data_IF_653208129225
#
_entry.id   IF_653208129225
#
_cell.length_a   1.000
_cell.length_b   1.000
_cell.length_c   1.000
_cell.angle_alpha   90.00
_cell.angle_beta   90.00
_cell.angle_gamma   90.00
#
_symmetry.space_group_name_H-M   'P 1'
#
loop_
_entity.id
_entity.type
_entity.pdbx_description
1 polymer ?
#
# COMPACT_ATOMS: atom_id res chain seq x y z
N UNK A 1 -14.42 -29.29 -9.93
CA UNK A 1 -13.14 -29.57 -9.32
C UNK A 1 -12.18 -27.66 -9.07
N UNK A 2 -11.64 -27.54 -8.27
CA UNK A 2 -11.27 -26.19 -7.42
C UNK A 2 -9.47 -26.51 -7.96
N UNK A 3 -8.88 -26.16 -9.07
CA UNK A 3 -7.38 -25.58 -9.25
C UNK A 3 -6.58 -25.42 -8.77
N UNK A 4 -6.89 -24.63 -7.68
CA UNK A 4 -6.42 -23.90 -6.59
C UNK A 4 -6.96 -22.71 -5.79
N UNK A 5 -6.17 -21.50 -4.67
CA UNK A 5 -6.28 -21.09 -3.98
C UNK A 5 -5.47 -19.74 -4.84
N UNK A 6 -5.48 -18.57 -4.16
CA UNK A 6 -4.86 -17.36 -4.37
C UNK A 6 -5.32 -16.66 -3.27
N UNK A 7 -4.27 -15.70 -2.74
CA UNK A 7 -4.62 -14.50 -1.23
C UNK A 7 -4.04 -13.36 -1.53
N UNK A 8 -4.47 -12.44 -1.66
CA UNK A 8 -3.69 -11.00 -1.58
C UNK A 8 -3.45 -10.84 0.19
N UNK A 9 -2.65 -10.61 1.30
CA UNK A 9 -2.68 -10.49 1.85
C UNK A 9 -1.80 -9.03 2.67
N UNK A 10 -2.58 -8.16 3.60
CA UNK A 10 -1.46 -7.17 4.42
C UNK A 10 -0.55 -7.76 4.85
N UNK A 11 0.21 -7.09 5.23
CA UNK A 11 1.91 -7.40 5.77
C UNK A 11 3.22 -8.11 4.89
N UNK A 12 4.11 -8.62 5.73
CA UNK A 12 5.12 -9.37 4.74
C UNK A 12 5.06 -10.65 4.36
N UNK A 13 5.16 -10.44 3.04
CA UNK A 13 5.07 -12.26 2.81
C UNK A 13 6.86 -12.62 2.00
N UNK A 14 6.98 -13.42 2.65
CA UNK A 14 8.02 -14.35 2.39
C UNK A 14 7.48 -15.60 1.51
N UNK A 15 7.75 -15.31 0.24
CA UNK A 15 6.86 -16.16 -0.71
C UNK A 15 7.78 -17.63 -0.83
N UNK A 16 8.93 -18.04 -0.79
CA UNK A 16 9.52 -19.07 -0.81
C UNK A 16 9.25 -19.83 0.17
N UNK A 17 9.11 -19.06 1.42
CA UNK A 17 8.93 -19.99 2.82
C UNK A 17 6.57 -20.06 2.75
N UNK A 18 6.27 -19.51 2.35
CA UNK A 18 4.66 -19.24 1.72
C UNK A 18 3.88 -18.44 3.00
N UNK A 19 4.92 -17.83 4.13
CA UNK A 19 4.74 -17.13 5.30
C UNK A 19 4.27 -15.57 5.40
N UNK A 20 3.87 -15.07 6.20
CA UNK A 20 3.33 -13.97 6.22
C UNK A 20 3.75 -13.27 7.64
N UNK A 21 4.26 -12.12 8.02
CA UNK A 21 4.33 -11.57 9.44
C UNK A 21 4.08 -9.93 9.16
N UNK A 22 3.67 -9.20 10.12
CA UNK A 22 3.47 -7.89 10.34
C UNK A 22 2.08 -7.56 9.95
N UNK A 23 1.08 -8.38 9.48
CA UNK A 23 -0.54 -8.23 9.44
C UNK A 23 -1.31 -7.91 10.59
N UNK A 24 -1.05 -6.63 10.98
CA UNK A 24 -1.38 -6.02 12.62
C UNK A 24 -3.01 -6.34 12.49
N UNK A 25 -3.56 -5.76 11.62
CA UNK A 25 -5.03 -5.99 11.54
C UNK A 25 -5.61 -7.12 11.67
N UNK A 26 -5.18 -8.03 11.40
CA UNK A 26 -5.21 -9.60 11.71
C UNK A 26 -4.50 -10.52 12.92
N UNK A 27 -3.93 -9.03 13.66
CA UNK A 27 -3.11 -9.76 14.93
C UNK A 27 -1.98 -10.73 14.55
N UNK A 28 -1.75 -10.82 13.52
CA UNK A 28 -0.35 -11.82 13.14
C UNK A 28 0.92 -10.97 13.68
N UNK A 29 0.94 -10.83 14.61
CA UNK A 29 2.47 -10.21 14.54
C UNK A 29 3.69 -11.12 15.07
N UNK A 30 3.76 -12.28 14.63
CA UNK A 30 4.49 -13.36 14.29
C UNK A 30 4.28 -14.04 13.19
N UNK A 31 5.46 -14.76 12.54
CA UNK A 31 5.40 -15.67 11.53
C UNK A 31 4.05 -16.28 11.46
N UNK A 32 3.48 -16.75 10.44
CA UNK A 32 2.36 -17.18 10.14
C UNK A 32 2.46 -18.29 8.84
N UNK A 33 2.78 -19.56 8.99
CA UNK A 33 2.89 -20.27 7.86
C UNK A 33 1.16 -20.83 7.36
N UNK A 34 1.20 -19.74 6.42
CA UNK A 34 -0.45 -19.56 5.98
C UNK A 34 -0.36 -20.58 4.87
N UNK A 35 0.64 -20.86 3.37
CA UNK A 35 0.95 -21.62 2.65
C UNK A 35 0.94 -23.23 3.03
N UNK A 36 1.60 -23.69 4.35
CA UNK A 36 1.23 -24.93 4.94
C UNK A 36 0.59 -25.62 5.18
N UNK A 37 -0.83 -24.63 6.19
CA UNK A 37 -2.25 -24.74 6.76
C UNK A 37 -3.20 -25.16 6.12
N UNK A 38 -2.91 -23.62 4.76
CA UNK A 38 -3.84 -24.10 3.79
C UNK A 38 -3.76 -25.57 3.03
N UNK A 39 -2.84 -25.52 2.39
CA UNK A 39 -2.16 -26.89 1.26
C UNK A 39 -2.65 -27.89 2.52
N UNK A 40 -2.55 -28.50 3.45
CA UNK A 40 -2.50 -29.47 3.85
C UNK A 40 -3.98 -29.71 4.22
N UNK A 41 -5.02 -28.38 4.65
CA UNK A 41 -6.03 -28.82 5.12
C UNK A 41 -6.59 -29.01 3.90
N UNK A 42 -6.31 -28.69 2.59
CA UNK A 42 -7.30 -28.34 1.54
C UNK A 42 -6.58 -29.83 0.01
N UNK A 43 -5.44 -30.05 0.45
CA UNK A 43 -4.60 -31.31 -0.41
C UNK A 43 -5.03 -29.97 -1.52
N UNK A 44 -4.88 -29.02 -2.56
CA UNK A 44 -4.72 -28.61 -3.70
C UNK A 44 -4.11 -26.99 -3.46
N UNK A 45 -3.39 -27.08 -4.80
CA UNK A 45 -2.72 -25.37 -4.45
C UNK A 45 -2.57 -24.32 -4.11
N UNK A 46 -1.76 -23.66 -2.92
CA UNK A 46 -2.08 -22.48 -2.46
C UNK A 46 -1.18 -21.12 -3.17
N UNK A 47 -1.08 -20.19 -3.39
CA UNK A 47 -0.65 -19.33 -3.55
C UNK A 47 -0.79 -18.30 -2.73
N UNK A 48 -0.22 -17.21 -2.38
CA UNK A 48 -0.13 -15.83 -1.34
C UNK A 48 0.83 -14.55 -2.06
N UNK A 49 0.45 -13.64 -2.55
CA UNK A 49 1.63 -12.38 -2.44
C UNK A 49 1.18 -11.15 -1.95
N UNK A 50 2.00 -10.05 -1.19
CA UNK A 50 1.07 -8.72 -0.70
C UNK A 50 -0.04 -8.21 -1.52
N UNK A 51 -1.21 -7.86 -0.87
CA UNK A 51 -2.30 -7.28 -1.45
C UNK A 51 -2.30 -5.86 -2.55
N UNK A 52 -1.30 -5.05 -2.54
CA UNK A 52 -1.19 -4.17 -3.78
C UNK A 52 -0.44 -4.71 -4.91
N UNK A 53 0.45 -5.72 -4.70
CA UNK A 53 1.03 -6.92 -5.61
C UNK A 53 -0.66 -7.82 -6.71
N UNK A 54 -1.18 -8.30 -5.48
CA UNK A 54 -2.17 -9.08 -6.08
C UNK A 54 -3.33 -7.84 -6.83
N UNK A 55 -3.33 -6.65 -6.45
CA UNK A 55 -4.07 -5.91 -7.21
C UNK A 55 -3.39 -5.12 -8.42
N UNK A 56 -2.16 -5.05 -8.50
CA UNK A 56 -1.48 -4.87 -9.87
C UNK A 56 -1.81 -5.91 -10.78
N UNK A 57 -2.30 -7.06 -10.05
CA UNK A 57 -2.45 -8.38 -11.06
C UNK A 57 -3.74 -8.36 -11.83
N UNK A 58 -4.57 -7.99 -11.08
CA UNK A 58 -6.21 -7.81 -11.23
C UNK A 58 -5.90 -6.67 -12.10
N UNK A 59 -5.94 -5.83 -12.15
CA UNK A 59 -5.82 -4.43 -12.86
C UNK A 59 -4.86 -4.82 -14.30
N UNK A 60 -3.98 -5.28 -14.36
CA UNK A 60 -2.65 -6.23 -15.34
C UNK A 60 -4.53 -7.13 -16.23
N UNK A 61 -4.66 -7.73 -15.45
CA UNK A 61 -5.46 -8.82 -16.49
C UNK A 61 -6.72 -8.36 -16.77
N UNK A 62 -7.80 -7.41 -15.64
CA UNK A 62 -9.26 -7.25 -16.44
C UNK A 62 -9.46 -6.35 -16.23
N UNK A 63 -8.26 -5.39 -15.39
CA UNK A 63 -8.66 -3.81 -15.60
C UNK A 63 -7.92 -2.94 -16.50
N UNK A 64 -7.34 -1.26 -15.73
CA UNK A 64 -6.77 -1.05 -16.56
C UNK A 64 -5.36 -0.87 -17.39
N UNK A 65 -4.86 -2.04 -16.43
CA UNK A 65 -3.41 -2.72 -17.01
C UNK A 65 -3.59 -3.46 -18.89
N UNK A 66 -5.00 -3.51 -19.17
CA UNK A 66 -5.32 -4.30 -20.88
C UNK A 66 -4.53 -5.07 -21.31
N UNK A 67 -4.19 -5.98 -20.36
CA UNK A 67 -3.32 -7.21 -19.85
C UNK A 67 -1.36 -6.86 -20.58
N UNK A 68 -1.66 -5.53 -20.89
CA UNK A 68 0.00 -5.40 -21.08
C UNK A 68 0.94 -5.47 -20.56
N UNK A 69 2.17 -6.09 -21.11
CA UNK A 69 3.12 -6.98 -20.02
C UNK A 69 4.12 -6.09 -19.20
N UNK A 70 4.05 -4.60 -19.65
CA UNK A 70 4.45 -3.59 -18.60
C UNK A 70 3.46 -2.65 -17.67
N UNK A 71 3.44 -2.97 -16.32
CA UNK A 71 2.11 -1.80 -15.26
C UNK A 71 2.63 -1.76 -14.47
N UNK A 72 2.61 -0.52 -13.97
CA UNK A 72 2.92 0.01 -12.61
C UNK A 72 1.55 0.43 -12.31
N UNK A 73 1.16 -0.17 -11.12
CA UNK A 73 0.22 -0.04 -10.46
C UNK A 73 0.17 0.49 -8.98
N UNK A 74 -0.30 1.82 -8.58
CA UNK A 74 -0.37 2.41 -7.41
C UNK A 74 -1.13 2.37 -6.83
N UNK A 75 -1.66 2.31 -5.83
CA UNK A 75 -2.53 2.89 -4.68
C UNK A 75 -2.90 3.84 -3.80
N UNK A 76 -3.56 4.77 -3.54
CA UNK A 76 -3.90 6.05 -3.33
C UNK A 76 -5.51 5.80 -2.18
N UNK A 77 -4.99 5.98 -0.71
CA UNK A 77 -5.64 5.33 0.04
C UNK A 77 -5.45 5.60 1.46
N UNK A 78 -5.71 5.09 2.71
CA UNK A 78 -4.92 4.95 3.89
C UNK A 78 -3.38 5.52 3.49
N UNK A 79 -3.27 5.13 3.54
CA UNK A 79 -1.36 4.64 2.68
C UNK A 79 -1.42 5.04 1.04
N UNK A 80 0.31 4.86 0.98
CA UNK A 80 0.73 4.50 -1.03
C UNK A 80 1.19 2.94 -1.00
N UNK A 81 0.48 2.02 -2.14
CA UNK A 81 1.40 0.84 -1.84
C UNK A 81 1.29 0.97 -3.52
N UNK A 82 1.87 -0.18 -3.95
CA UNK A 82 2.10 -0.53 -5.36
C UNK A 82 2.88 -1.95 -5.78
N UNK A 83 2.71 -1.98 -6.71
CA UNK A 83 3.02 -3.48 -7.82
C UNK A 83 3.64 -2.89 -8.80
N UNK A 84 4.55 -3.62 -9.54
CA UNK A 84 5.23 -3.89 -10.68
C UNK A 84 5.34 -4.55 -11.37
N UNK A 85 4.70 -4.76 -12.43
CA UNK A 85 4.39 -6.08 -13.62
C UNK A 85 5.37 -5.35 -14.16
N UNK A 86 6.72 -6.37 -15.48
CA UNK A 86 7.62 -5.62 -16.24
C UNK A 86 7.60 -7.11 -16.70
N UNK A 87 7.85 -6.89 -18.51
CA UNK A 87 7.63 -8.11 -19.53
C UNK A 87 6.69 -9.62 -18.57
N UNK A 88 5.76 -8.80 -18.36
CA UNK A 88 4.71 -9.73 -18.22
C UNK A 88 5.02 -10.11 -16.84
N UNK A 89 6.23 -10.39 -15.96
CA UNK A 89 6.16 -10.58 -14.33
C UNK A 89 5.98 -9.77 -13.41
N UNK A 90 5.40 -9.57 -12.17
CA UNK A 90 5.44 -9.19 -11.19
C UNK A 90 6.82 -9.12 -10.22
N UNK A 91 7.53 -7.82 -10.08
CA UNK A 91 8.79 -7.85 -9.45
C UNK A 91 8.16 -7.83 -7.57
N UNK A 92 9.23 -8.42 -7.06
CA UNK A 92 9.03 -9.09 -5.60
C UNK A 92 10.25 -8.55 -5.58
N UNK A 93 11.64 -7.86 -5.98
CA UNK A 93 12.33 -7.55 -5.53
C UNK A 93 13.22 -8.53 -4.77
N UNK A 94 14.79 -8.16 -4.54
CA UNK A 94 15.64 -8.89 -3.47
C UNK A 94 14.91 -9.46 -2.21
N UNK A 95 14.65 -8.45 -1.69
CA UNK A 95 13.75 -8.26 0.06
C UNK A 95 12.38 -8.54 -0.25
N UNK A 96 11.52 -8.66 -1.49
CA UNK A 96 10.18 -8.92 -1.13
C UNK A 96 9.39 -7.31 -1.16
N UNK A 97 10.42 -6.60 -1.46
CA UNK A 97 9.42 -4.92 -1.37
C UNK A 97 9.34 -4.19 -2.31
N UNK A 98 10.07 -4.92 -3.57
CA UNK A 98 9.42 -3.83 -4.45
C UNK A 98 7.70 -3.74 -4.82
N UNK A 99 8.03 -2.12 -5.15
CA UNK A 99 6.64 -1.75 -5.62
C UNK A 99 6.03 -0.69 -3.95
N UNK A 100 7.25 -0.79 -3.19
CA UNK A 100 6.71 -0.14 -1.99
C UNK A 100 7.31 1.34 -1.80
N UNK A 101 6.30 2.49 -3.24
CA UNK A 101 6.66 3.48 -3.62
C UNK A 101 6.62 4.56 -2.50
N UNK A 102 5.32 3.91 -1.57
CA UNK A 102 4.85 4.87 -0.40
C UNK A 102 5.94 5.14 0.72
N UNK A 103 7.41 4.45 0.55
CA UNK A 103 8.29 4.74 1.34
C UNK A 103 9.75 4.92 0.65
N UNK A 104 9.54 5.56 -0.51
CA UNK A 104 10.70 6.43 -1.26
C UNK A 104 10.76 8.07 -0.98
N UNK A 105 11.61 8.23 -0.23
CA UNK A 105 11.86 9.44 0.46
C UNK A 105 12.05 10.53 -0.83
N UNK A 106 10.84 11.26 -0.77
CA UNK A 106 10.51 12.41 -1.73
C UNK A 106 11.16 14.15 -1.13
N UNK A 107 11.45 14.24 0.41
CA UNK A 107 11.65 15.38 0.49
C UNK A 107 12.64 15.06 2.05
N UNK A 108 13.70 14.94 2.37
CA UNK A 108 14.35 14.29 3.27
C UNK A 108 13.75 15.60 4.73
N UNK A 109 13.64 16.26 4.38
CA UNK A 109 13.04 17.46 5.94
C UNK A 109 11.75 17.45 6.24
N UNK A 110 11.13 16.39 5.69
CA UNK A 110 9.69 16.49 5.57
C UNK A 110 8.90 15.82 6.46
N UNK A 111 8.27 15.01 6.75
CA UNK A 111 7.32 14.12 7.81
C UNK A 111 7.77 13.07 8.80
N UNK A 112 7.72 12.47 9.45
CA UNK A 112 7.81 11.57 9.75
C UNK A 112 6.75 10.66 9.42
N UNK A 113 7.52 8.95 8.91
CA UNK A 113 6.86 8.14 8.32
C UNK A 113 6.55 6.81 9.63
N UNK A 114 5.57 6.34 9.43
CA UNK A 114 6.00 5.07 10.06
C UNK A 114 6.68 3.96 10.06
N UNK A 115 7.45 3.70 8.71
CA UNK A 115 8.19 2.98 8.86
C UNK A 115 9.58 3.23 9.15
N UNK A 116 9.45 4.02 9.82
CA UNK A 116 10.98 4.81 10.81
C UNK A 116 11.95 5.57 9.79
N UNK A 117 11.28 5.96 8.62
CA UNK A 117 12.15 7.01 7.57
C UNK A 117 11.73 8.18 8.11
N UNK A 118 11.70 9.53 7.31
CA UNK A 118 11.66 10.97 6.82
C UNK A 118 11.20 10.99 5.67
N UNK A 119 10.29 12.01 5.16
CA UNK A 119 9.99 12.35 3.99
C UNK A 119 9.30 11.46 3.19
N UNK A 120 9.23 9.84 3.07
CA UNK A 120 8.32 9.01 2.44
C UNK A 120 7.16 9.82 1.57
N UNK A 121 6.71 9.24 0.18
CA UNK A 121 5.60 9.87 -0.62
C UNK A 121 4.85 9.73 0.12
N UNK A 122 4.35 8.82 1.06
CA UNK A 122 3.18 8.16 1.34
C UNK A 122 3.04 9.32 2.76
N UNK A 123 3.77 10.32 3.13
CA UNK A 123 3.63 11.08 4.11
C UNK A 123 2.82 12.62 3.57
N UNK A 124 3.02 12.61 2.21
CA UNK A 124 2.35 13.58 1.19
C UNK A 124 1.47 13.55 0.70
N UNK A 125 1.22 12.31 0.07
CA UNK A 125 0.23 11.74 -1.01
C UNK A 125 -0.33 10.33 -0.73
N UNK A 126 -0.98 10.46 0.41
CA UNK A 126 -2.07 8.82 0.65
C UNK A 126 -3.01 10.32 1.41
N UNK A 127 -3.91 9.66 1.73
CA UNK A 127 -5.74 10.43 2.46
C UNK A 127 -4.87 11.16 3.96
N UNK A 128 -4.27 10.31 4.28
CA UNK A 128 -3.70 10.98 5.54
C UNK A 128 -2.62 12.38 5.41
N UNK A 129 -2.02 11.79 4.68
CA UNK A 129 -0.67 12.75 3.74
C UNK A 129 -1.22 13.89 3.47
N UNK A 130 -2.18 14.22 2.96
CA UNK A 130 -2.86 15.05 2.46
C UNK A 130 -3.33 16.40 3.17
N UNK A 131 -4.61 15.82 4.29
CA UNK A 131 -4.68 16.37 5.52
C UNK A 131 -3.48 16.73 6.42
N UNK A 132 -2.63 15.84 6.26
CA UNK A 132 -1.11 16.74 7.22
C UNK A 132 -0.73 17.81 6.25
N UNK A 133 -0.29 18.37 4.80
CA UNK A 133 0.33 18.70 4.41
C UNK A 133 -0.64 19.78 4.49
N UNK A 134 -2.01 19.79 4.27
CA UNK A 134 -3.05 20.99 4.20
C UNK A 134 -3.11 21.62 5.86
N UNK A 135 -3.16 21.04 6.98
CA UNK A 135 -2.70 21.25 8.39
C UNK A 135 -1.37 22.12 8.02
N UNK A 136 -0.05 21.33 8.16
CA UNK A 136 1.32 22.46 7.87
C UNK A 136 0.74 23.62 7.31
N UNK A 137 0.27 23.63 6.41
CA UNK A 137 0.50 24.84 5.11
C UNK A 137 -0.61 26.17 5.85
N UNK A 138 -1.72 25.55 6.66
CA UNK A 138 -2.63 26.54 7.00
C UNK A 138 -1.80 27.16 8.01
N UNK A 139 -1.05 26.86 8.80
CA UNK A 139 -0.26 27.68 9.53
C UNK A 139 0.33 28.57 9.13
N UNK A 140 0.68 28.41 8.33
CA UNK A 140 1.70 30.12 7.43
C UNK A 140 1.01 30.80 6.03
N UNK A 141 -0.59 30.09 5.96
CA UNK A 141 -1.27 30.71 4.95
C UNK A 141 -2.12 31.95 6.04
N UNK A 142 -1.54 32.92 4.99
CA UNK A 142 -2.34 34.07 5.26
C UNK A 142 -3.28 34.61 4.57
N UNK A 143 -3.72 33.91 3.57
CA UNK A 143 -4.70 34.08 2.80
C UNK A 143 -6.05 33.89 3.24
N UNK A 144 -7.36 34.23 2.27
CA UNK A 144 -8.21 33.64 2.64
C UNK A 144 -8.44 32.40 2.00
N UNK A 145 -9.02 31.00 2.63
CA UNK A 145 -9.19 29.68 2.31
C UNK A 145 -10.21 29.19 2.80
N UNK A 146 -11.29 28.33 2.44
CA UNK A 146 -12.45 27.94 3.27
C UNK A 146 -11.93 26.88 3.92
N UNK A 147 -11.40 26.24 3.44
CA UNK A 147 -10.30 25.01 3.81
C UNK A 147 -9.68 25.10 5.51
N UNK A 148 -8.86 26.44 5.24
CA UNK A 148 -8.33 27.41 6.59
C UNK A 148 -9.11 27.32 7.34
N UNK A 149 -10.22 27.82 7.09
CA UNK A 149 -10.67 28.32 8.33
C UNK A 149 -11.90 27.14 8.68
N UNK A 150 -12.29 26.32 8.19
CA UNK A 150 -12.32 24.83 9.20
C UNK A 150 -11.53 24.27 9.59
N UNK A 151 -10.42 24.57 9.27
CA UNK A 151 -8.73 23.91 10.43
C UNK A 151 -9.13 24.53 11.59
N UNK A 152 -8.97 26.22 11.57
CA UNK A 152 -8.81 26.83 12.74
C UNK A 152 -10.08 26.87 13.63
N UNK A 153 -11.10 26.38 12.98
CA UNK A 153 -12.39 26.35 13.22
C UNK A 153 -12.59 25.28 14.41
N UNK A 154 -11.44 23.87 13.97
CA UNK A 154 -11.30 22.81 14.95
C UNK A 154 -12.40 21.77 14.30
N UNK A 155 -12.55 22.05 12.89
CA UNK A 155 -13.52 20.91 11.86
C UNK A 155 -12.82 19.73 11.79
N UNK A 156 -13.63 18.80 11.64
CA UNK A 156 -13.01 17.51 10.95
C UNK A 156 -12.70 17.94 9.45
N UNK A 157 -11.59 18.07 9.04
CA UNK A 157 -11.04 17.94 7.52
C UNK A 157 -10.49 16.26 7.42
N UNK A 158 -10.88 15.71 5.65
CA UNK A 158 -10.35 14.97 5.14
C UNK A 158 -10.36 15.18 4.23
N UNK A 159 -9.48 14.18 3.25
CA UNK A 159 -9.61 14.29 2.09
C UNK A 159 -10.20 14.25 1.59
N UNK A 160 -11.27 13.51 1.57
CA UNK A 160 -12.95 14.28 0.52
C UNK A 160 -12.87 15.79 0.52
N UNK A 161 -12.71 16.60 1.29
CA UNK A 161 -13.64 18.26 1.44
C UNK A 161 -12.80 18.92 0.26
N UNK A 162 -11.59 18.43 -0.16
CA UNK A 162 -11.14 19.44 -1.04
C UNK A 162 -10.17 18.71 -2.04
N UNK A 163 -10.56 17.01 -2.13
CA UNK A 163 -9.14 16.51 -2.89
C UNK A 163 -9.82 15.34 -3.64
#
# INVERSE_FOLDING_TARGET
>A
DFVGIGMGTPGSVDIEKGTVVGAYNLNWTTVQPVKEQIESALGIPFALDNDANVAALGERWKGAGENNPDVIFITLGTGVGGGIVAAGKLLHGVAGCAGEVGHVTVDPNGFDCTCGKRGCLETVSSATGVVRVARHLSEEFAGDSELKQAIDDGQDVSSKDRF
#
